data_IF_709832883846
#
_entry.id   IF_709832883846
#
_cell.length_a   1.000
_cell.length_b   1.000
_cell.length_c   1.000
_cell.angle_alpha   90.00
_cell.angle_beta   90.00
_cell.angle_gamma   90.00
#
_symmetry.space_group_name_H-M   'P 1'
#
loop_
_entity.id
_entity.type
_entity.pdbx_description
1 polymer ?
#
# COMPACT_ATOMS: atom_id res chain seq x y z
N UNK A 1 -14.93 5.37 -20.49
CA UNK A 1 -15.93 5.87 -19.55
C UNK A 1 -15.78 7.25 -20.33
N UNK A 2 -14.67 8.29 -20.67
CA UNK A 2 -14.84 9.41 -21.07
C UNK A 2 -15.63 9.64 -22.34
N UNK A 3 -15.34 8.47 -23.02
CA UNK A 3 -16.04 9.17 -24.70
C UNK A 3 -17.54 8.16 -24.58
N UNK A 4 -17.82 7.07 -23.91
CA UNK A 4 -19.09 6.37 -24.58
C UNK A 4 -19.57 6.44 -22.90
N UNK A 5 -19.44 7.22 -21.96
CA UNK A 5 -20.23 7.50 -20.51
C UNK A 5 -20.02 6.09 -19.93
N UNK A 6 -19.87 5.66 -18.79
CA UNK A 6 -19.68 4.90 -17.43
C UNK A 6 -20.71 3.29 -18.03
N UNK A 7 -20.03 2.89 -19.14
CA UNK A 7 -21.66 1.64 -20.04
C UNK A 7 -21.01 0.41 -19.96
N UNK A 8 -21.66 -0.62 -20.16
CA UNK A 8 -21.16 -2.12 -20.87
C UNK A 8 -19.99 -1.36 -22.07
N UNK A 9 -20.82 -0.60 -23.57
CA UNK A 9 -20.09 -0.72 -24.89
C UNK A 9 -18.64 0.06 -24.03
N UNK A 10 -18.73 1.13 -23.18
CA UNK A 10 -17.26 1.31 -22.60
C UNK A 10 -16.38 -0.21 -22.49
N UNK A 11 -16.83 -1.11 -21.47
CA UNK A 11 -15.94 -1.77 -20.89
C UNK A 11 -15.91 -2.91 -22.21
N UNK A 12 -16.79 -2.98 -23.06
CA UNK A 12 -15.90 -4.20 -24.39
C UNK A 12 -15.33 -3.25 -24.94
N UNK A 13 -15.56 -2.18 -25.23
CA UNK A 13 -13.77 -1.48 -25.82
C UNK A 13 -12.82 -0.96 -25.51
N UNK A 14 -12.55 -0.99 -24.00
CA UNK A 14 -11.64 -0.83 -23.14
C UNK A 14 -11.21 -2.39 -23.58
N UNK A 15 -11.63 -3.29 -23.07
CA UNK A 15 -11.74 -4.62 -23.51
C UNK A 15 -10.89 -5.20 -24.29
N UNK A 16 -11.49 -4.70 -25.53
CA UNK A 16 -11.07 -5.39 -26.89
C UNK A 16 -9.83 -4.11 -27.25
N UNK A 17 -9.44 -3.63 -26.95
CA UNK A 17 -8.43 -2.08 -26.71
C UNK A 17 -6.67 -2.87 -26.22
N UNK A 18 -7.53 -3.10 -24.77
CA UNK A 18 -6.52 -3.93 -23.65
C UNK A 18 -5.88 -5.17 -24.30
N UNK A 19 -7.05 -6.64 -25.22
CA UNK A 19 -6.46 -6.96 -25.87
C UNK A 19 -5.65 -7.24 -27.11
N UNK A 20 -5.93 -5.93 -27.84
CA UNK A 20 -5.36 -5.55 -29.06
C UNK A 20 -3.89 -5.46 -28.95
N UNK A 21 -3.55 -4.64 -27.98
CA UNK A 21 -2.38 -3.96 -26.88
C UNK A 21 -1.27 -4.66 -26.44
N UNK A 22 -2.05 -6.15 -25.63
CA UNK A 22 -1.13 -6.77 -25.49
C UNK A 22 -0.53 -7.94 -26.56
N UNK A 23 -2.22 -8.42 -27.50
CA UNK A 23 -1.60 -8.89 -28.79
C UNK A 23 -0.47 -7.69 -29.16
N UNK A 24 -0.43 -6.83 -29.69
CA UNK A 24 1.01 -6.13 -30.04
C UNK A 24 2.13 -5.72 -29.66
N UNK A 25 1.81 -6.18 -28.07
CA UNK A 25 3.29 -6.33 -27.19
C UNK A 25 3.69 -7.29 -27.72
N UNK A 26 2.66 -8.51 -27.79
CA UNK A 26 2.99 -9.93 -27.84
C UNK A 26 3.76 -10.42 -29.31
N UNK A 27 3.07 -9.17 -30.72
CA UNK A 27 3.69 -9.90 -31.76
C UNK A 27 4.97 -9.09 -31.97
N UNK A 28 4.84 -8.03 -31.53
CA UNK A 28 5.94 -7.10 -32.18
C UNK A 28 6.98 -6.77 -30.94
N UNK A 29 6.77 -7.14 -29.69
CA UNK A 29 7.96 -7.43 -28.74
C UNK A 29 8.79 -8.13 -29.35
N UNK A 30 10.42 -7.91 -29.11
CA UNK A 30 11.46 -8.18 -29.19
C UNK A 30 11.41 -9.39 -28.55
N UNK A 31 10.79 -9.36 -27.33
CA UNK A 31 10.98 -10.37 -26.28
C UNK A 31 9.92 -11.61 -26.49
N UNK A 32 10.10 -12.06 -27.44
CA UNK A 32 8.94 -13.47 -27.95
C UNK A 32 9.17 -14.99 -26.70
N UNK A 33 9.60 -14.40 -25.62
CA UNK A 33 10.61 -15.34 -24.30
C UNK A 33 9.49 -15.88 -23.37
N UNK A 34 8.54 -14.58 -23.51
CA UNK A 34 7.72 -14.52 -22.11
C UNK A 34 6.27 -15.43 -22.58
N UNK A 35 6.19 -16.90 -23.46
CA UNK A 35 5.26 -17.11 -23.77
C UNK A 35 6.14 -18.82 -24.21
N UNK A 36 7.51 -18.51 -24.63
CA UNK A 36 8.18 -19.90 -24.83
C UNK A 36 8.60 -20.75 -23.83
N UNK A 37 7.74 -21.54 -23.55
CA UNK A 37 7.59 -22.80 -23.05
C UNK A 37 7.89 -22.76 -21.92
N UNK A 38 7.23 -23.69 -20.82
CA UNK A 38 6.79 -24.03 -19.55
C UNK A 38 6.24 -24.06 -18.99
N UNK A 39 4.81 -24.78 -19.51
CA UNK A 39 3.49 -25.02 -18.75
C UNK A 39 4.36 -26.39 -18.86
N UNK A 40 5.69 -26.83 -18.01
CA UNK A 40 6.05 -28.12 -16.80
C UNK A 40 4.67 -27.99 -15.73
N UNK A 41 4.27 -29.53 -15.82
CA UNK A 41 3.26 -29.50 -14.48
C UNK A 41 4.22 -29.47 -13.72
N UNK A 42 3.81 -28.21 -12.65
CA UNK A 42 4.34 -28.09 -11.24
C UNK A 42 4.87 -29.53 -10.61
N UNK A 43 5.50 -29.45 -10.13
CA UNK A 43 6.49 -30.53 -9.26
C UNK A 43 5.93 -29.77 -7.61
N UNK A 44 4.45 -30.15 -7.32
CA UNK A 44 3.95 -29.29 -5.90
C UNK A 44 4.81 -30.01 -4.64
N UNK A 45 5.42 -30.78 -4.74
CA UNK A 45 6.42 -31.13 -3.66
C UNK A 45 7.42 -30.01 -3.64
N UNK A 46 8.41 -30.33 -4.88
CA UNK A 46 9.78 -29.61 -5.13
C UNK A 46 9.34 -28.32 -5.12
N UNK A 47 7.91 -27.46 -5.26
CA UNK A 47 7.34 -26.02 -5.12
C UNK A 47 7.75 -26.05 -3.67
N UNK A 48 7.24 -26.66 -2.35
CA UNK A 48 6.63 -26.17 -1.06
C UNK A 48 8.28 -26.77 -0.51
N UNK A 49 9.17 -27.57 -1.03
CA UNK A 49 10.25 -28.05 -0.36
C UNK A 49 11.25 -26.54 -0.43
N UNK A 50 11.76 -25.85 -1.75
CA UNK A 50 11.97 -24.65 -2.53
C UNK A 50 11.42 -23.79 -2.05
N UNK A 51 10.12 -23.55 -1.92
CA UNK A 51 9.39 -22.35 -1.11
C UNK A 51 8.40 -22.65 0.19
N UNK A 52 9.40 -22.56 1.65
CA UNK A 52 8.51 -23.36 2.73
C UNK A 52 7.96 -21.85 3.19
N UNK A 53 8.12 -20.46 3.19
CA UNK A 53 6.83 -19.83 3.05
C UNK A 53 5.42 -20.17 2.40
N UNK A 54 5.44 -21.14 1.39
CA UNK A 54 4.14 -21.25 1.21
C UNK A 54 3.50 -21.94 2.23
N UNK A 55 4.26 -22.26 3.08
CA UNK A 55 3.47 -23.43 4.43
C UNK A 55 2.41 -22.14 5.16
N UNK A 56 3.14 -21.28 5.47
CA UNK A 56 2.47 -20.07 6.43
C UNK A 56 1.27 -19.43 4.65
N UNK A 57 2.13 -18.91 3.95
CA UNK A 57 1.21 -18.13 3.12
C UNK A 57 -0.27 -18.58 2.61
N UNK A 58 -0.26 -19.89 2.81
CA UNK A 58 -1.67 -20.73 1.93
C UNK A 58 -2.77 -20.63 2.87
N UNK A 59 -2.17 -21.14 4.19
CA UNK A 59 -3.43 -21.32 5.23
C UNK A 59 -3.85 -19.69 5.59
N UNK A 60 -2.87 -18.93 5.64
CA UNK A 60 -3.19 -17.57 5.99
C UNK A 60 -4.57 -16.85 4.86
N UNK A 61 -3.94 -17.19 3.62
CA UNK A 61 -4.34 -16.38 2.29
C UNK A 61 -5.88 -17.55 2.35
N UNK A 62 -6.22 -18.76 2.77
CA UNK A 62 -7.40 -19.41 2.42
C UNK A 62 -8.14 -18.66 3.80
N UNK A 63 -7.87 -18.86 4.83
CA UNK A 63 -8.16 -17.91 6.01
C UNK A 63 -8.66 -16.68 5.95
N UNK A 64 -7.82 -15.74 5.47
CA UNK A 64 -8.42 -14.20 4.55
C UNK A 64 -9.20 -14.43 3.32
N UNK A 65 -9.45 -15.31 2.88
CA UNK A 65 -10.71 -15.52 1.59
C UNK A 65 -11.73 -15.90 2.86
N UNK A 66 -12.04 -17.16 3.23
CA UNK A 66 -13.10 -17.46 4.06
C UNK A 66 -13.80 -16.30 4.88
N UNK A 67 -12.66 -15.41 5.99
CA UNK A 67 -12.93 -13.58 6.27
C UNK A 67 -13.69 -13.17 5.24
N UNK A 68 -12.78 -12.90 4.09
CA UNK A 68 -13.48 -11.76 2.98
C UNK A 68 -15.16 -12.11 3.00
N UNK A 69 -15.73 -13.95 2.71
CA UNK A 69 -16.54 -14.03 1.97
C UNK A 69 -18.09 -14.09 3.02
N UNK A 70 -17.04 -14.49 4.50
CA UNK A 70 -18.15 -14.47 5.79
C UNK A 70 -18.39 -13.62 6.35
N UNK A 71 -17.37 -12.62 6.86
CA UNK A 71 -17.35 -11.79 7.33
C UNK A 71 -17.40 -9.99 6.72
N UNK A 72 -17.51 -9.82 5.75
CA UNK A 72 -17.47 -8.30 5.20
C UNK A 72 -18.69 -8.25 4.82
N UNK A 73 -19.51 -8.86 4.04
CA UNK A 73 -21.01 -8.70 4.24
C UNK A 73 -21.27 -9.90 3.32
N UNK A 74 -21.90 -10.37 4.88
CA UNK A 74 -22.89 -11.37 4.80
C UNK A 74 -24.42 -11.58 4.83
N UNK A 75 -24.55 -12.70 4.03
CA UNK A 75 -26.43 -12.23 3.61
C UNK A 75 -26.65 -13.07 4.89
N UNK A 76 -27.95 -12.46 5.99
CA UNK A 76 -28.79 -12.90 6.94
C UNK A 76 -29.86 -12.67 6.69
N UNK A 77 -30.94 -13.88 6.65
CA UNK A 77 -32.23 -13.62 6.61
C UNK A 77 -32.96 -12.36 5.72
N UNK A 78 -32.61 -12.83 4.47
CA UNK A 78 -32.43 -12.15 3.15
C UNK A 78 -32.21 -10.76 3.07
N UNK A 79 -31.03 -10.52 3.88
CA UNK A 79 -30.87 -8.86 3.94
C UNK A 79 -29.00 -8.93 4.04
N UNK A 80 -28.66 -7.30 3.39
CA UNK A 80 -26.84 -7.92 3.54
C UNK A 80 -26.82 -7.14 4.39
N UNK A 81 -25.54 -7.41 5.59
CA UNK A 81 -25.46 -6.89 6.71
C UNK A 81 -23.75 -6.18 6.56
N UNK A 82 -23.22 -5.79 7.29
CA UNK A 82 -22.03 -4.58 7.09
C UNK A 82 -21.11 -5.62 7.96
N UNK A 83 -20.34 -6.78 7.75
CA UNK A 83 -19.56 -7.37 8.65
C UNK A 83 -18.97 -6.39 9.80
N UNK A 84 -17.89 -7.08 10.59
CA UNK A 84 -17.45 -6.26 12.11
C UNK A 84 -16.50 -4.88 10.54
N UNK A 85 -15.34 -4.47 11.95
CA UNK A 85 -14.47 -3.40 11.28
C UNK A 85 -14.88 -2.86 10.04
N UNK A 86 -15.91 -3.55 9.14
CA UNK A 86 -15.78 -2.79 7.70
C UNK A 86 -17.48 -1.85 7.73
N UNK A 87 -17.62 -1.43 8.89
CA UNK A 87 -19.19 -0.94 8.79
C UNK A 87 -18.89 0.68 8.60
N UNK A 88 -17.29 0.74 9.46
CA UNK A 88 -17.41 2.37 8.91
C UNK A 88 -17.56 3.10 7.68
N UNK A 89 -16.70 2.21 6.86
CA UNK A 89 -16.09 2.40 5.28
C UNK A 89 -17.09 2.00 4.37
N UNK A 90 -17.91 0.82 4.73
CA UNK A 90 -18.86 -0.05 3.63
C UNK A 90 -19.76 0.67 2.59
N UNK A 91 -20.46 1.80 3.72
CA UNK A 91 -21.82 2.39 3.22
C UNK A 91 -20.99 3.24 2.14
N UNK A 92 -19.70 4.23 2.51
CA UNK A 92 -19.49 4.79 1.29
C UNK A 92 -19.19 4.13 0.13
N UNK A 93 -18.75 2.72 0.39
CA UNK A 93 -17.80 2.33 -0.69
C UNK A 93 -18.93 1.88 -1.53
N UNK A 94 -20.30 1.28 -0.98
CA UNK A 94 -21.55 0.50 -1.72
C UNK A 94 -21.96 2.10 -2.27
N UNK A 95 -22.47 3.19 -1.93
CA UNK A 95 -23.06 4.19 -2.34
C UNK A 95 -21.63 4.63 -3.94
N UNK A 96 -20.48 4.71 -3.69
CA UNK A 96 -19.48 4.98 -4.79
C UNK A 96 -19.89 3.95 -5.81
N UNK A 97 -19.51 2.80 -5.50
CA UNK A 97 -20.09 1.35 -6.56
C UNK A 97 -21.56 2.23 -7.35
N UNK A 98 -22.80 1.94 -6.34
CA UNK A 98 -23.56 2.12 -7.15
C UNK A 98 -23.84 3.50 -8.00
N UNK A 99 -23.48 4.56 -7.51
CA UNK A 99 -23.56 5.63 -7.75
C UNK A 99 -23.06 5.85 -8.78
N UNK A 100 -21.65 5.38 -9.09
CA UNK A 100 -20.63 5.73 -10.50
C UNK A 100 -21.53 4.76 -11.53
N UNK A 101 -21.93 3.54 -11.38
CA UNK A 101 -22.98 2.45 -11.89
C UNK A 101 -24.49 3.03 -12.54
N UNK A 102 -24.83 3.90 -11.78
CA UNK A 102 -26.31 4.45 -12.66
C UNK A 102 -25.99 5.59 -12.93
N UNK A 103 -24.99 7.05 -12.38
CA UNK A 103 -24.88 8.16 -12.76
C UNK A 103 -24.56 7.91 -14.46
N UNK A 104 -23.21 7.47 -14.95
CA UNK A 104 -22.67 7.08 -15.68
C UNK A 104 -21.66 8.34 -16.73
N UNK A 105 -21.63 8.79 -15.58
CA UNK A 105 -20.59 9.93 -15.55
C UNK A 105 -19.21 9.89 -15.51
N UNK A 106 -18.55 10.99 -16.21
CA UNK A 106 -17.17 10.58 -15.36
C UNK A 106 -16.48 12.26 -16.04
N UNK A 107 -16.08 12.57 -14.86
CA UNK A 107 -15.66 11.74 -13.71
C UNK A 107 -17.01 11.51 -12.56
N UNK A 108 -16.51 10.59 -12.01
CA UNK A 108 -18.06 10.52 -11.40
C UNK A 108 -18.53 11.58 -9.98
N UNK A 109 -19.83 11.75 -9.98
CA UNK A 109 -20.33 12.94 -8.82
C UNK A 109 -20.71 12.29 -7.52
N UNK A 110 -20.44 12.42 -6.28
CA UNK A 110 -20.29 12.62 -5.13
C UNK A 110 -21.59 12.02 -4.60
N UNK A 111 -21.91 10.10 -4.39
CA UNK A 111 -22.97 10.05 -4.21
C UNK A 111 -24.31 10.63 -2.65
N UNK A 112 -23.68 11.01 -2.34
CA UNK A 112 -24.67 11.69 -1.02
C UNK A 112 -24.63 13.64 -1.36
N UNK A 113 -24.01 14.32 -2.09
CA UNK A 113 -24.33 15.52 -2.37
C UNK A 113 -24.17 15.56 -3.82
N UNK A 114 -25.58 16.01 -4.49
CA UNK A 114 -25.83 15.69 -6.37
C UNK A 114 -24.69 17.26 -6.73
N UNK A 115 -24.34 17.26 -7.63
CA UNK A 115 -23.80 18.08 -8.28
C UNK A 115 -22.68 18.27 -7.75
N UNK A 116 -21.87 17.86 -6.74
CA UNK A 116 -20.61 17.70 -6.15
C UNK A 116 -19.58 16.77 -6.94
N UNK A 117 -18.68 16.85 -7.83
CA UNK A 117 -17.56 15.96 -8.20
C UNK A 117 -16.99 14.78 -6.74
N UNK A 118 -16.78 13.99 -7.06
CA UNK A 118 -16.03 13.01 -6.21
C UNK A 118 -14.87 13.61 -6.16
N UNK A 119 -14.53 13.87 -4.72
CA UNK A 119 -13.23 14.03 -4.48
C UNK A 119 -12.51 12.90 -3.82
N UNK A 120 -12.34 11.44 -4.14
CA UNK A 120 -11.51 10.67 -3.35
C UNK A 120 -11.31 9.55 -3.98
N UNK A 121 -9.96 8.79 -3.90
CA UNK A 121 -9.65 8.15 -4.46
C UNK A 121 -10.77 6.53 -4.92
N UNK A 122 -11.67 6.66 -6.13
CA UNK A 122 -12.45 5.84 -6.76
C UNK A 122 -12.18 4.78 -7.02
N UNK A 123 -11.18 4.83 -7.99
CA UNK A 123 -10.97 3.70 -8.79
C UNK A 123 -11.02 2.34 -8.23
N UNK A 124 -10.60 1.46 -6.81
CA UNK A 124 -11.30 0.28 -6.57
C UNK A 124 -12.72 0.31 -6.77
N UNK A 125 -13.64 1.00 -6.39
CA UNK A 125 -15.18 1.36 -6.53
C UNK A 125 -15.40 1.40 -7.77
N UNK A 126 -14.53 1.76 -8.82
CA UNK A 126 -15.16 1.54 -10.63
C UNK A 126 -14.63 0.48 -10.90
N UNK A 127 -13.68 -0.41 -10.16
CA UNK A 127 -13.70 -1.61 -11.17
C UNK A 127 -14.57 -2.41 -10.44
N UNK A 128 -15.39 -2.11 -8.85
CA UNK A 128 -16.48 -2.88 -8.44
C UNK A 128 -17.80 -2.54 -9.44
N UNK A 129 -18.03 -1.28 -9.51
CA UNK A 129 -19.03 -0.68 -10.62
C UNK A 129 -19.00 -1.45 -12.29
N UNK A 130 -18.02 -1.64 -12.52
CA UNK A 130 -17.88 -2.39 -13.73
C UNK A 130 -18.47 -3.57 -13.51
N UNK A 131 -17.90 -4.41 -12.56
CA UNK A 131 -18.91 -5.81 -12.31
C UNK A 131 -20.37 -5.74 -12.04
N UNK A 132 -20.70 -4.41 -11.63
CA UNK A 132 -22.04 -4.58 -11.17
C UNK A 132 -22.86 -4.12 -12.57
N UNK A 133 -22.41 -2.86 -13.27
CA UNK A 133 -23.02 -3.02 -14.64
C UNK A 133 -23.67 -4.10 -15.68
N UNK A 134 -22.39 -5.77 -15.22
CA UNK A 134 -22.88 -6.90 -15.96
C UNK A 134 -24.35 -7.32 -15.26
N UNK A 135 -24.80 -6.73 -14.61
CA UNK A 135 -26.05 -7.54 -13.76
C UNK A 135 -25.46 -8.25 -12.49
N UNK A 136 -24.08 -8.52 -11.92
CA UNK A 136 -23.77 -9.53 -11.01
C UNK A 136 -24.63 -8.52 -9.25
N UNK A 137 -24.47 -9.12 -8.49
CA UNK A 137 -25.43 -8.72 -6.96
C UNK A 137 -24.15 -7.77 -6.86
N UNK A 138 -24.87 -6.99 -6.02
CA UNK A 138 -24.13 -5.63 -5.40
C UNK A 138 -22.91 -6.74 -4.29
N UNK A 139 -23.06 -7.57 -3.77
CA UNK A 139 -22.11 -8.57 -3.03
C UNK A 139 -21.35 -8.90 -3.56
N UNK A 140 -21.31 -9.55 -4.71
CA UNK A 140 -20.26 -10.65 -5.79
C UNK A 140 -19.62 -8.66 -6.42
N UNK A 141 -20.47 -7.73 -6.73
CA UNK A 141 -19.20 -6.22 -7.15
C UNK A 141 -18.38 -6.43 -6.32
N UNK A 142 -19.04 -6.26 -4.80
CA UNK A 142 -17.83 -5.85 -4.05
C UNK A 142 -17.08 -6.86 -3.73
N UNK A 143 -16.93 -7.84 -3.23
CA UNK A 143 -16.29 -8.93 -3.11
C UNK A 143 -15.19 -9.69 -4.45
N UNK A 144 -15.75 -10.05 -5.54
CA UNK A 144 -14.76 -10.55 -6.31
C UNK A 144 -13.52 -9.94 -6.89
N UNK A 145 -13.37 -8.36 -7.09
CA UNK A 145 -12.28 -7.71 -7.02
C UNK A 145 -11.66 -7.73 -6.21
N UNK A 146 -11.83 -7.97 -4.59
CA UNK A 146 -11.11 -8.06 -3.48
C UNK A 146 -10.37 -9.28 -3.59
N UNK A 147 -11.02 -10.13 -3.82
CA UNK A 147 -10.52 -11.47 -4.05
C UNK A 147 -9.32 -11.80 -5.12
N UNK A 148 -9.35 -10.74 -6.05
CA UNK A 148 -8.24 -11.00 -7.13
C UNK A 148 -7.25 -9.62 -6.45
N UNK A 149 -7.50 -9.09 -5.85
CA UNK A 149 -6.65 -7.88 -4.96
C UNK A 149 -5.71 -8.80 -4.00
N UNK A 150 -6.35 -9.83 -2.93
CA UNK A 150 -5.92 -10.68 -1.94
C UNK A 150 -4.54 -11.49 -2.70
N UNK A 151 -5.18 -12.22 -3.83
CA UNK A 151 -4.30 -12.83 -4.62
C UNK A 151 -3.53 -12.16 -4.67
N UNK A 152 -3.28 -11.01 -5.65
CA UNK A 152 -1.72 -9.76 -5.85
C UNK A 152 -1.10 -9.57 -4.81
N UNK A 153 -1.81 -9.25 -3.83
CA UNK A 153 -1.02 -8.78 -2.45
C UNK A 153 -0.23 -10.03 -1.76
N UNK A 154 -0.97 -11.38 -1.57
CA UNK A 154 -0.40 -12.46 -1.17
C UNK A 154 1.30 -12.74 -2.01
N UNK A 155 1.11 -12.92 -3.16
CA UNK A 155 1.90 -13.13 -4.27
C UNK A 155 2.64 -12.22 -4.27
N UNK A 156 2.67 -10.72 -4.04
CA UNK A 156 3.65 -9.81 -4.33
C UNK A 156 4.22 -9.32 -2.71
N UNK A 157 3.89 -10.49 -1.34
CA UNK A 157 4.32 -9.74 -0.16
C UNK A 157 5.46 -11.19 -0.67
N UNK A 158 5.14 -12.04 -1.23
CA UNK A 158 6.09 -12.92 -1.68
C UNK A 158 6.90 -12.87 -2.27
N UNK A 159 6.96 -12.32 -3.16
CA UNK A 159 7.99 -12.10 -4.78
C UNK A 159 9.18 -10.99 -4.05
N UNK A 160 8.26 -10.07 -3.39
CA UNK A 160 8.69 -8.81 -3.14
C UNK A 160 10.45 -9.74 -1.77
N UNK A 161 9.06 -10.40 -0.61
CA UNK A 161 10.55 -10.93 0.52
C UNK A 161 11.51 -11.24 -0.23
N UNK A 162 11.11 -12.48 -1.07
CA UNK A 162 12.43 -13.02 -1.59
C UNK A 162 13.45 -12.38 -2.46
N UNK A 163 12.88 -10.93 -3.06
CA UNK A 163 13.52 -10.36 -3.53
C UNK A 163 14.43 -9.56 -2.72
N UNK A 164 14.03 -8.84 -2.12
CA UNK A 164 14.82 -8.29 -0.95
C UNK A 164 15.49 -9.25 -0.49
N UNK A 165 15.63 -10.12 0.01
CA UNK A 165 16.20 -11.39 0.74
C UNK A 165 17.62 -11.74 -0.27
N UNK A 166 17.15 -11.86 -1.30
CA UNK A 166 18.21 -12.00 -2.45
C UNK A 166 19.54 -11.32 -2.00
N UNK A 167 19.81 -9.81 -1.63
CA UNK A 167 20.71 -9.16 -1.16
C UNK A 167 21.36 -9.62 0.43
N UNK A 168 21.10 -10.14 0.86
CA UNK A 168 21.20 -10.59 2.07
C UNK A 168 22.32 -11.92 2.00
N UNK A 169 23.32 -12.18 2.38
CA UNK A 169 23.74 -13.58 2.51
C UNK A 169 23.62 -14.46 3.30
N UNK A 170 23.49 -15.62 3.26
CA UNK A 170 22.59 -16.94 3.48
C UNK A 170 21.51 -17.52 3.24
N UNK A 171 20.50 -18.04 3.53
CA UNK A 171 19.35 -18.85 3.09
C UNK A 171 18.31 -17.73 2.73
N UNK A 172 17.81 -17.55 1.59
CA UNK A 172 16.86 -16.86 1.06
C UNK A 172 15.63 -17.68 1.40
N UNK A 173 15.79 -18.77 1.58
CA UNK A 173 14.18 -19.52 2.24
C UNK A 173 14.08 -19.08 3.41
N UNK A 174 14.65 -19.29 4.63
CA UNK A 174 14.61 -19.22 6.10
C UNK A 174 14.31 -17.87 6.15
N UNK A 175 14.90 -16.59 5.28
CA UNK A 175 14.73 -15.20 5.26
C UNK A 175 13.62 -15.20 5.02
N UNK A 176 12.96 -15.26 3.57
CA UNK A 176 11.84 -14.86 3.33
C UNK A 176 10.44 -15.38 4.09
N UNK A 177 11.13 -16.46 4.41
CA UNK A 177 9.59 -16.93 5.68
C UNK A 177 9.69 -16.04 7.05
N UNK A 178 10.96 -15.61 7.23
CA UNK A 178 10.19 -14.89 8.47
C UNK A 178 10.36 -13.74 8.21
N UNK A 179 10.88 -12.88 7.11
CA UNK A 179 10.02 -11.40 6.38
C UNK A 179 8.86 -11.92 6.53
N UNK A 180 7.99 -12.73 5.36
CA UNK A 180 6.39 -12.71 5.57
C UNK A 180 5.75 -13.00 6.96
N UNK A 181 6.29 -13.82 8.04
CA UNK A 181 6.00 -14.20 8.90
C UNK A 181 6.05 -12.87 10.12
N UNK A 182 6.83 -11.91 9.92
CA UNK A 182 6.84 -10.63 10.78
C UNK A 182 5.84 -10.02 9.92
N UNK A 183 5.80 -9.81 8.57
CA UNK A 183 4.56 -8.94 8.09
C UNK A 183 3.43 -9.56 8.10
N UNK A 184 2.63 -10.50 8.57
CA UNK A 184 1.38 -10.82 8.71
C UNK A 184 0.87 -11.08 10.37
N UNK A 185 2.02 -11.42 11.08
CA UNK A 185 2.27 -11.19 12.70
C UNK A 185 2.35 -10.01 13.13
N UNK A 186 3.00 -8.71 12.62
CA UNK A 186 3.13 -7.40 13.40
C UNK A 186 2.04 -7.01 14.17
N UNK A 187 2.02 -6.41 15.41
CA UNK A 187 0.81 -5.37 15.63
C UNK A 187 1.26 -5.45 16.94
N UNK A 188 2.62 -5.28 17.57
CA UNK A 188 2.89 -5.11 19.33
C UNK A 188 2.44 -6.37 19.58
N UNK A 189 2.85 -5.97 21.21
CA UNK A 189 2.45 -6.93 22.37
C UNK A 189 0.86 -7.42 22.42
N UNK A 190 0.10 -6.30 21.61
CA UNK A 190 -1.54 -6.61 22.07
C UNK A 190 -1.94 -8.47 21.70
N UNK A 191 -1.25 -9.01 21.40
CA UNK A 191 -1.39 -10.81 20.91
C UNK A 191 -1.66 -11.04 22.17
N UNK A 192 -0.90 -10.70 23.54
CA UNK A 192 -1.05 -11.18 24.73
C UNK A 192 -2.43 -11.42 25.27
N UNK A 193 -3.19 -10.10 24.69
CA UNK A 193 -4.67 -9.96 25.38
C UNK A 193 -5.16 -10.81 24.32
N UNK A 194 -5.10 -11.24 23.30
CA UNK A 194 -5.81 -12.39 22.42
C UNK A 194 -5.64 -13.98 22.93
N UNK A 195 -4.37 -14.20 22.99
CA UNK A 195 -3.49 -15.15 24.12
C UNK A 195 -4.82 -15.34 25.54
N UNK A 196 -4.95 -14.20 26.14
CA UNK A 196 -5.55 -14.43 27.60
C UNK A 196 -6.61 -14.32 27.42
N UNK A 197 -7.45 -13.51 26.66
CA UNK A 197 -9.09 -13.52 26.97
C UNK A 197 -9.86 -14.13 25.39
N UNK A 198 -9.13 -14.12 24.73
CA UNK A 198 -9.78 -14.77 23.46
C UNK A 198 -9.18 -16.23 23.52
N UNK A 199 -7.94 -16.46 23.03
CA UNK A 199 -7.95 -18.29 23.00
C UNK A 199 -8.09 -19.22 23.85
N UNK A 200 -7.92 -18.61 25.29
CA UNK A 200 -8.58 -19.52 26.94
C UNK A 200 -9.68 -18.62 27.14
N UNK A 201 -10.67 -18.50 26.77
CA UNK A 201 -12.38 -17.79 26.75
C UNK A 201 -12.86 -19.15 26.22
N UNK A 202 -14.33 -19.58 27.26
CA UNK A 202 -15.09 -20.42 26.69
C UNK A 202 -15.65 -19.94 25.12
N UNK A 203 -15.40 -18.55 24.76
CA UNK A 203 -16.46 -18.37 23.84
C UNK A 203 -15.18 -18.21 22.20
N UNK A 204 -14.31 -18.80 22.56
CA UNK A 204 -12.86 -18.94 21.92
C UNK A 204 -13.57 -19.00 19.82
N UNK A 205 -14.37 -20.47 19.90
CA UNK A 205 -14.82 -20.28 18.44
C UNK A 205 -15.87 -19.32 18.05
N UNK A 206 -16.17 -18.72 19.06
CA UNK A 206 -16.43 -16.93 18.12
C UNK A 206 -15.73 -16.14 17.05
N UNK A 207 -14.94 -16.19 17.49
CA UNK A 207 -13.86 -15.79 16.80
C UNK A 207 -14.09 -16.03 15.03
N UNK A 208 -14.59 -17.30 14.50
CA UNK A 208 -15.09 -18.01 13.49
C UNK A 208 -16.36 -18.00 13.44
N UNK A 209 -17.45 -17.64 14.19
CA UNK A 209 -18.66 -17.73 13.82
C UNK A 209 -19.55 -16.33 14.52
N UNK A 210 -18.58 -15.67 15.16
CA UNK A 210 -19.55 -14.08 15.60
C UNK A 210 -18.29 -13.03 14.83
N UNK A 211 -18.57 -12.60 13.63
CA UNK A 211 -17.05 -11.95 13.52
C UNK A 211 -17.50 -10.33 14.15
N UNK A 212 -18.23 -10.08 15.02
CA UNK A 212 -18.26 -8.81 15.44
C UNK A 212 -17.32 -8.73 16.72
N UNK A 213 -16.91 -10.05 17.27
CA UNK A 213 -16.11 -9.75 18.34
C UNK A 213 -14.21 -10.01 18.14
N UNK A 214 -13.53 -9.19 17.94
CA UNK A 214 -12.33 -9.20 18.36
C UNK A 214 -11.48 -8.81 19.34
N UNK A 215 -10.80 -9.93 19.89
CA UNK A 215 -10.76 -9.90 21.65
C UNK A 215 -8.96 -8.92 21.35
N UNK A 216 -8.77 -8.87 20.26
CA UNK A 216 -7.82 -8.22 19.93
C UNK A 216 -7.45 -6.73 20.13
N UNK A 217 -8.82 -5.74 20.35
CA UNK A 217 -8.72 -4.66 20.44
C UNK A 217 -9.95 -4.73 22.24
N UNK A 218 -9.10 -3.78 22.78
CA UNK A 218 -9.48 -3.78 24.64
C UNK A 218 -9.15 -2.60 24.88
N UNK A 219 -10.53 -1.62 24.57
CA UNK A 219 -10.28 -0.36 24.44
C UNK A 219 -10.20 0.45 26.07
N UNK A 220 -10.41 -0.42 26.94
CA UNK A 220 -10.62 -0.20 28.48
C UNK A 220 -8.92 0.11 28.97
N UNK A 221 -8.13 -0.56 28.37
CA UNK A 221 -6.94 -1.64 28.90
C UNK A 221 -6.65 -0.94 27.83
N UNK A 222 -6.81 0.31 26.85
CA UNK A 222 -5.59 0.56 25.99
C UNK A 222 -5.00 -0.51 25.18
N UNK A 223 -5.90 -1.69 25.12
CA UNK A 223 -4.94 -2.71 23.99
C UNK A 223 -5.35 -2.48 22.69
N UNK A 224 -4.56 -2.74 21.26
CA UNK A 224 -4.82 -2.17 20.42
C UNK A 224 -4.07 -3.10 19.37
N UNK A 225 -4.19 -4.15 18.95
CA UNK A 225 -4.06 -5.11 18.06
C UNK A 225 -3.97 -5.13 16.85
N UNK A 226 -3.35 -4.45 15.67
CA UNK A 226 -3.47 -4.68 14.33
C UNK A 226 -2.96 -5.19 13.32
N UNK A 227 -3.91 -6.01 13.10
CA UNK A 227 -3.70 -7.51 12.76
C UNK A 227 -3.88 -7.19 10.94
N UNK A 228 -2.66 -7.34 10.37
CA UNK A 228 -2.62 -6.78 8.66
C UNK A 228 -4.30 -7.33 8.00
N UNK A 229 -4.57 -8.62 8.15
CA UNK A 229 -5.73 -9.14 7.84
C UNK A 229 -6.86 -8.78 7.86
N UNK A 230 -7.21 -8.47 9.18
CA UNK A 230 -8.37 -8.33 9.91
C UNK A 230 -8.43 -6.80 10.24
N UNK A 231 -7.05 -5.91 9.94
CA UNK A 231 -7.57 -4.39 10.21
C UNK A 231 -7.12 -3.30 9.51
N UNK A 232 -6.46 -3.87 8.02
CA UNK A 232 -6.06 -3.79 6.80
C UNK A 232 -6.21 -4.16 5.64
N UNK A 233 -6.52 -5.43 5.00
CA UNK A 233 -6.87 -5.80 3.84
C UNK A 233 -8.09 -6.01 3.59
N UNK A 234 -8.71 -6.67 5.26
CA UNK A 234 -10.56 -7.14 5.03
C UNK A 234 -11.03 -5.67 4.93
N UNK A 235 -10.79 -5.04 5.98
CA UNK A 235 -12.05 -3.70 6.36
C UNK A 235 -11.50 -2.19 5.28
N UNK A 236 -10.51 -2.59 4.98
CA UNK A 236 -9.28 -1.43 4.64
C UNK A 236 -9.31 -1.60 2.95
N UNK A 237 -10.66 -1.81 2.20
CA UNK A 237 -10.64 -1.66 0.95
C UNK A 237 -9.76 -0.65 0.22
N UNK A 238 -9.74 0.14 0.27
CA UNK A 238 -8.36 1.46 -0.58
C UNK A 238 -7.10 1.10 -0.51
N UNK A 239 -6.56 0.44 1.29
CA UNK A 239 -5.41 -0.40 1.67
C UNK A 239 -5.20 -1.52 0.94
N UNK A 240 -6.31 -2.36 0.57
CA UNK A 240 -6.28 -3.50 -0.33
C UNK A 240 -5.78 -3.40 -1.84
N UNK A 241 -5.88 -2.56 -2.40
CA UNK A 241 -6.00 -2.25 -4.09
C UNK A 241 -4.77 -1.69 -4.04
N UNK A 242 -4.53 -0.37 -3.04
CA UNK A 242 -3.44 0.22 -3.03
C UNK A 242 -2.01 -0.25 -2.63
N UNK A 243 -2.40 -1.81 -1.86
CA UNK A 243 -1.13 -2.44 -1.68
C UNK A 243 -1.02 -4.04 -2.91
N UNK A 244 -1.98 -3.96 -3.84
CA UNK A 244 -2.06 -4.79 -4.83
C UNK A 244 -1.42 -3.97 -5.72
N UNK A 245 -1.28 -2.64 -5.99
CA UNK A 245 -0.71 -2.17 -6.80
C UNK A 245 1.00 -1.76 -6.37
N UNK A 246 0.88 -1.19 -5.26
CA UNK A 246 2.26 -1.24 -4.80
C UNK A 246 3.66 -2.40 -4.84
N UNK A 247 2.88 -3.36 -4.53
CA UNK A 247 4.05 -4.16 -4.68
C UNK A 247 4.23 -4.84 -6.23
N UNK A 248 3.57 -5.16 -6.62
CA UNK A 248 4.27 -4.72 -8.52
C UNK A 248 5.01 -3.52 -9.25
N UNK A 249 4.87 -2.49 -8.58
CA UNK A 249 5.77 -1.47 -8.70
C UNK A 249 6.75 -1.30 -8.07
N UNK A 250 7.49 -1.95 -6.62
CA UNK A 250 7.95 -2.45 -6.24
C UNK A 250 9.54 -3.15 -6.62
N UNK A 251 8.18 -4.36 -7.06
CA UNK A 251 9.47 -5.64 -8.01
C UNK A 251 9.73 -4.89 -8.83
N UNK A 252 9.09 -3.97 -10.32
CA UNK A 252 9.87 -3.59 -11.01
C UNK A 252 10.57 -2.72 -11.03
N UNK A 253 10.40 -1.69 -10.04
CA UNK A 253 11.97 -0.80 -9.43
C UNK A 253 12.82 -1.99 -9.32
N UNK A 254 13.09 -2.62 -8.51
CA UNK A 254 13.81 -3.08 -8.14
C UNK A 254 14.77 -4.02 -9.06
N UNK A 255 13.80 -4.82 -10.58
CA UNK A 255 14.36 -5.04 -11.65
C UNK A 255 14.67 -3.86 -12.76
N UNK A 256 13.90 -2.79 -12.46
CA UNK A 256 14.57 -1.93 -13.34
C UNK A 256 15.98 -1.28 -13.30
N UNK A 257 15.98 -1.19 -11.53
CA UNK A 257 17.43 -0.88 -11.21
C UNK A 257 18.90 -2.32 -11.39
N UNK A 258 18.66 -3.39 -11.41
CA UNK A 258 19.66 -4.51 -11.63
C UNK A 258 19.67 -4.46 -13.51
N UNK A 259 18.59 -4.23 -14.21
CA UNK A 259 18.70 -5.10 -15.36
C UNK A 259 18.68 -3.53 -16.02
N UNK A 260 19.01 -2.18 -15.23
CA UNK A 260 19.34 -0.83 -15.81
C UNK A 260 18.30 -0.79 -17.07
N UNK A 261 17.15 -1.38 -16.73
CA UNK A 261 16.06 -1.26 -17.91
C UNK A 261 15.08 0.21 -17.62
N UNK A 262 15.30 1.08 -19.17
CA UNK A 262 14.17 2.16 -19.39
C UNK A 262 12.70 1.65 -19.44
N UNK A 263 12.69 0.18 -20.02
CA UNK A 263 11.06 -0.60 -19.95
C UNK A 263 10.44 -0.12 -18.67
N UNK A 264 11.23 -0.84 -17.66
CA UNK A 264 10.86 -1.44 -16.26
C UNK A 264 10.29 0.17 -15.28
N UNK A 265 11.49 1.14 -15.27
CA UNK A 265 11.37 2.50 -14.85
C UNK A 265 9.87 2.95 -15.50
N UNK A 266 9.76 2.67 -16.76
CA UNK A 266 8.92 3.85 -17.73
C UNK A 266 7.69 2.99 -17.27
N UNK A 267 7.34 1.76 -16.86
CA UNK A 267 5.84 0.62 -16.37
C UNK A 267 5.78 1.29 -15.20
N UNK A 268 6.97 1.26 -14.11
CA UNK A 268 6.93 1.62 -12.56
C UNK A 268 6.09 2.81 -12.87
N UNK A 269 6.66 3.57 -13.51
CA UNK A 269 6.48 5.07 -13.16
C UNK A 269 4.69 5.01 -13.67
N UNK A 270 4.10 4.61 -14.80
CA UNK A 270 2.74 4.37 -14.95
C UNK A 270 1.78 4.04 -14.24
N UNK A 271 2.49 2.71 -13.75
CA UNK A 271 1.64 2.60 -12.14
C UNK A 271 1.90 3.62 -11.27
N UNK A 272 3.01 3.68 -10.80
CA UNK A 272 2.89 4.75 -9.85
C UNK A 272 2.56 6.12 -9.88
N UNK A 273 2.06 6.64 -11.45
CA UNK A 273 1.59 7.56 -11.40
C UNK A 273 0.05 7.43 -11.19
N UNK A 274 -1.18 6.37 -11.44
CA UNK A 274 -2.34 6.01 -11.10
C UNK A 274 -2.54 5.89 -9.81
N UNK A 275 -1.60 5.35 -8.97
CA UNK A 275 -1.65 4.85 -7.53
C UNK A 275 -2.38 6.02 -6.86
N UNK A 276 -2.48 6.99 -6.69
CA UNK A 276 -3.22 8.36 -6.11
C UNK A 276 -4.71 8.11 -6.04
N UNK A 277 -5.43 7.41 -7.47
CA UNK A 277 -6.42 7.19 -7.62
C UNK A 277 -6.90 6.35 -6.98
N UNK A 278 -6.47 5.45 -6.12
CA UNK A 278 -6.71 3.60 -5.82
C UNK A 278 -6.16 4.37 -4.39
N UNK A 279 -5.30 4.53 -3.56
CA UNK A 279 -4.89 4.63 -2.82
C UNK A 279 -3.40 6.05 -2.57
N UNK A 280 -3.86 6.98 -1.71
CA UNK A 280 -2.97 8.47 -1.18
C UNK A 280 -2.27 8.08 -0.63
N UNK A 281 -2.12 7.21 0.43
CA UNK A 281 -1.41 7.04 1.53
C UNK A 281 -0.13 5.57 0.71
N UNK A 282 -0.36 4.68 -0.22
CA UNK A 282 0.25 4.09 -0.94
C UNK A 282 1.39 4.60 -1.70
N UNK A 283 0.40 6.10 -1.83
CA UNK A 283 1.40 6.63 -3.23
C UNK A 283 2.43 7.07 -2.62
N UNK A 284 2.21 8.47 -1.49
CA UNK A 284 2.77 8.81 -0.30
C UNK A 284 4.13 8.04 0.32
N UNK A 285 3.94 6.55 0.67
CA UNK A 285 4.85 5.74 1.05
C UNK A 285 5.79 5.00 -0.28
N UNK A 286 5.33 5.10 -1.37
CA UNK A 286 6.12 4.43 -2.29
C UNK A 286 6.95 5.78 -2.39
N UNK A 287 6.39 6.91 -2.56
CA UNK A 287 7.00 8.57 -2.28
C UNK A 287 8.81 8.07 -1.07
N UNK A 288 8.55 8.06 -0.32
CA UNK A 288 9.21 7.46 0.75
C UNK A 288 10.60 6.67 0.44
N UNK A 289 10.07 5.26 -0.35
CA UNK A 289 10.71 4.32 -0.41
C UNK A 289 11.43 4.65 -2.03
N UNK A 290 10.83 4.89 -2.90
CA UNK A 290 11.91 5.37 -3.99
C UNK A 290 12.99 6.84 -3.67
N UNK A 291 12.64 7.83 -2.62
CA UNK A 291 13.44 8.49 -2.13
C UNK A 291 14.75 7.88 -1.53
N UNK A 292 14.42 6.45 -0.64
CA UNK A 292 15.05 5.48 -0.21
C UNK A 292 16.58 5.27 -1.45
N UNK A 293 15.11 4.42 -2.52
CA UNK A 293 16.28 3.92 -3.63
C UNK A 293 16.95 4.56 -4.64
N UNK A 294 16.56 5.58 -4.77
CA UNK A 294 17.34 6.35 -5.52
C UNK A 294 18.72 6.67 -4.78
N UNK A 295 18.48 7.86 -3.83
CA UNK A 295 19.77 7.35 -2.56
C UNK A 295 20.76 6.09 -2.90
N UNK A 296 20.35 5.14 -2.55
CA UNK A 296 21.33 3.84 -2.44
C UNK A 296 21.63 3.51 -4.01
N UNK A 297 20.45 3.95 -5.57
CA UNK A 297 21.00 3.26 -6.58
C UNK A 297 21.66 4.48 -7.45
N UNK A 298 21.65 5.82 -6.89
CA UNK A 298 22.30 6.51 -7.44
C UNK A 298 23.93 7.00 -7.70
N UNK A 299 24.28 6.09 -6.46
CA UNK A 299 26.04 6.48 -6.09
C UNK A 299 26.63 5.06 -7.06
N UNK A 300 27.70 5.97 -7.43
CA UNK A 300 29.04 5.35 -7.95
C UNK A 300 29.60 4.69 -7.52
N UNK A 301 30.13 3.31 -7.87
CA UNK A 301 30.62 2.49 -6.41
C UNK A 301 32.29 3.20 -5.73
N UNK A 302 32.06 3.02 -4.67
CA UNK A 302 33.15 3.66 -4.01
C UNK A 302 34.77 4.15 -4.35
N UNK A 303 34.54 2.92 -4.90
CA UNK A 303 36.17 2.56 -5.08
C UNK A 303 36.58 3.41 -6.62
N UNK A 304 35.65 4.39 -7.40
CA UNK A 304 36.06 5.01 -8.74
C UNK A 304 35.69 7.01 -8.21
N UNK A 305 35.30 6.72 -6.94
CA UNK A 305 35.46 7.93 -6.35
C UNK A 305 36.03 8.58 -5.64
N UNK A 306 37.30 9.37 -5.63
CA UNK A 306 37.91 10.05 -5.03
C UNK A 306 37.33 11.28 -3.77
N UNK A 307 35.96 10.93 -3.88
CA UNK A 307 35.26 12.13 -3.30
C UNK A 307 34.91 11.39 -1.88
N UNK A 308 34.63 13.30 -1.09
CA UNK A 308 34.01 12.65 0.50
C UNK A 308 32.91 12.47 0.28
N UNK A 309 32.94 10.92 0.87
CA UNK A 309 31.78 10.34 1.51
C UNK A 309 31.55 10.16 3.20
N UNK A 310 30.12 10.92 3.53
CA UNK A 310 29.62 10.83 4.81
C UNK A 310 29.84 9.51 5.14
N UNK A 311 30.76 9.03 6.04
CA UNK A 311 31.13 7.43 6.22
C UNK A 311 29.43 6.99 7.08
N UNK A 312 29.39 5.80 7.12
CA UNK A 312 28.05 5.15 7.45
C UNK A 312 27.89 5.54 8.95
N UNK A 313 28.41 5.75 10.00
CA UNK A 313 28.10 6.56 11.23
C UNK A 313 27.76 7.82 11.20
N UNK A 314 28.30 8.46 10.51
CA UNK A 314 28.16 9.71 10.17
C UNK A 314 26.50 9.87 9.66
N UNK A 315 26.11 8.92 8.74
CA UNK A 315 24.53 8.81 8.47
C UNK A 315 24.01 8.64 9.48
N UNK A 316 24.41 7.44 10.29
CA UNK A 316 23.44 7.15 11.51
C UNK A 316 23.30 8.02 12.36
N UNK A 317 24.54 8.68 12.75
CA UNK A 317 23.88 9.61 13.81
C UNK A 317 23.33 11.45 12.99
N UNK A 318 23.11 11.05 12.36
CA UNK A 318 22.37 12.08 10.76
C UNK A 318 20.99 11.75 11.38
N UNK A 319 20.95 10.31 11.00
CA UNK A 319 18.88 9.67 11.16
C UNK A 319 19.11 9.72 12.76
N UNK A 320 19.86 9.22 13.36
CA UNK A 320 19.34 9.47 14.50
C UNK A 320 19.05 11.01 15.76
N UNK A 321 20.05 11.57 15.22
CA UNK A 321 19.88 13.18 15.45
C UNK A 321 18.45 13.70 14.80
N UNK A 322 17.90 13.48 14.04
CA UNK A 322 16.65 13.62 13.27
C UNK A 322 15.34 12.90 13.80
N UNK A 323 15.77 11.30 14.17
CA UNK A 323 14.73 11.24 15.03
C UNK A 323 14.67 11.59 16.70
N UNK A 324 15.51 11.68 17.16
CA UNK A 324 15.59 12.36 18.32
C UNK A 324 15.49 13.97 18.58
N UNK A 325 15.33 14.88 17.41
CA UNK A 325 14.73 16.27 17.32
C UNK A 325 13.29 15.75 17.14
N UNK A 326 12.61 15.25 16.00
CA UNK A 326 11.54 14.92 15.78
C UNK A 326 10.67 14.64 17.36
N UNK A 327 11.27 13.14 17.76
CA UNK A 327 10.67 12.62 19.36
C UNK A 327 10.62 14.04 20.22
N UNK A 328 11.95 14.75 20.31
CA UNK A 328 11.66 15.75 21.35
C UNK A 328 10.81 16.72 21.33
N UNK A 329 10.62 17.37 19.72
CA UNK A 329 9.74 18.45 19.64
C UNK A 329 8.06 17.89 19.63
N UNK A 330 7.82 16.46 19.31
CA UNK A 330 6.73 15.98 19.65
C UNK A 330 6.48 16.20 21.03
N UNK A 331 7.44 15.27 22.11
CA UNK A 331 7.28 15.62 23.31
C UNK A 331 6.88 16.61 23.76
N UNK A 332 7.82 17.75 23.58
CA UNK A 332 7.94 19.08 23.74
C UNK A 332 6.45 20.01 23.63
N UNK A 333 5.69 19.64 22.37
CA UNK A 333 4.38 20.01 22.32
C UNK A 333 3.39 19.71 22.94
N UNK A 334 3.14 18.35 23.58
CA UNK A 334 2.51 18.10 25.10
C UNK A 334 2.68 18.60 26.29
N UNK A 335 4.16 19.73 26.34
CA UNK A 335 4.20 19.79 27.92
C UNK A 335 3.16 21.27 28.52
N UNK A 336 3.34 21.82 29.79
CA UNK A 336 2.15 23.08 29.61
C UNK A 336 2.73 24.41 28.72
N UNK A 337 3.96 23.77 28.39
CA UNK A 337 4.61 25.15 27.80
C UNK A 337 5.07 24.97 26.12
N UNK A 338 3.85 24.51 25.42
CA UNK A 338 4.44 24.43 24.28
C UNK A 338 5.08 25.54 22.88
N UNK A 339 6.39 24.64 22.68
CA UNK A 339 6.91 25.54 21.33
C UNK A 339 6.35 26.62 20.62
N UNK A 340 6.01 27.83 20.37
CA UNK A 340 5.50 28.59 19.45
C UNK A 340 5.39 27.81 17.99
N UNK A 341 4.40 27.58 17.69
CA UNK A 341 3.75 27.22 16.14
C UNK A 341 5.60 27.53 15.03
N UNK A 342 5.57 28.85 15.13
CA UNK A 342 6.48 29.05 14.49
C UNK A 342 7.95 28.95 14.07
N UNK A 343 8.21 29.12 15.73
CA UNK A 343 9.56 28.39 16.19
C UNK A 343 9.95 27.08 15.43
N UNK A 344 8.87 26.02 15.70
CA UNK A 344 8.76 24.89 15.12
C UNK A 344 9.08 24.40 13.87
N UNK A 345 8.01 25.30 12.88
CA UNK A 345 8.39 25.39 11.75
C UNK A 345 9.69 25.31 11.17
N UNK A 346 10.54 26.84 11.69
CA UNK A 346 11.69 27.32 11.37
C UNK A 346 12.75 26.04 11.48
N UNK A 347 12.38 25.27 13.09
CA UNK A 347 13.54 24.23 13.03
C UNK A 347 13.29 23.14 12.34
N UNK A 348 12.11 23.01 11.80
CA UNK A 348 11.29 21.74 10.89
C UNK A 348 12.08 22.20 9.60
N UNK A 349 12.02 23.33 9.08
CA UNK A 349 12.62 23.56 8.08
C UNK A 349 14.01 23.76 7.62
N UNK A 350 14.83 24.22 8.52
CA UNK A 350 15.99 24.19 8.57
C UNK A 350 16.47 22.55 8.94
N UNK A 351 16.29 21.52 9.32
CA UNK A 351 16.39 20.47 9.62
C UNK A 351 16.21 19.40 8.39
N UNK A 352 14.86 20.38 7.33
CA UNK A 352 14.92 19.67 6.24
C UNK A 352 15.88 20.12 5.09
N UNK A 353 16.18 21.30 5.09
CA UNK A 353 17.18 22.33 4.42
C UNK A 353 18.21 21.62 4.53
N UNK A 354 18.68 21.19 5.47
CA UNK A 354 19.90 20.82 5.95
C UNK A 354 19.87 18.98 5.39
N UNK A 355 19.40 18.73 5.83
CA UNK A 355 19.12 16.93 5.07
C UNK A 355 19.22 17.38 3.57
N UNK A 356 18.03 17.90 2.92
CA UNK A 356 17.94 18.03 1.79
C UNK A 356 19.43 18.69 0.69
N UNK A 357 19.79 19.85 1.38
CA UNK A 357 21.28 20.02 1.13
C UNK A 357 22.35 19.19 1.28
N UNK A 358 22.77 18.30 2.38
CA UNK A 358 23.38 17.23 2.40
C UNK A 358 23.21 16.42 1.59
N UNK A 359 21.46 15.96 1.07
CA UNK A 359 21.49 15.07 0.37
C UNK A 359 21.58 15.42 -1.08
N UNK A 360 21.79 16.54 -1.69
CA UNK A 360 21.74 16.93 -2.42
C UNK A 360 23.47 17.19 -3.27
N UNK A 361 24.34 17.31 -2.24
CA UNK A 361 25.47 17.78 -2.25
C UNK A 361 26.56 16.24 -2.09
N UNK A 362 25.69 15.19 -1.83
CA UNK A 362 25.78 13.87 -1.56
C UNK A 362 25.71 13.03 -3.01
N UNK A 363 24.41 13.46 -3.64
CA UNK A 363 23.98 13.43 -4.54
C UNK A 363 25.00 13.85 -5.95
N UNK A 364 24.89 14.85 -5.93
CA UNK A 364 25.77 15.68 -7.10
C UNK A 364 26.87 15.57 -7.45
N UNK A 365 28.07 14.86 -6.07
CA UNK A 365 29.17 14.67 -6.55
C UNK A 365 29.56 13.15 -7.06
N UNK A 366 28.68 12.01 -6.88
CA UNK A 366 28.82 10.90 -6.91
C UNK A 366 27.52 9.96 -8.04
N UNK A 367 27.07 10.85 -9.26
CA UNK A 367 25.89 10.30 -9.73
C UNK A 367 26.17 9.07 -10.70
N UNK A 368 25.66 8.42 -11.27
CA UNK A 368 25.52 7.45 -12.53
C UNK A 368 24.60 7.92 -13.28
N UNK A 369 25.55 8.94 -14.35
CA UNK A 369 24.35 9.58 -15.56
C UNK A 369 23.08 8.84 -16.02
N UNK A 370 23.22 7.89 -16.16
CA UNK A 370 22.12 6.95 -16.88
C UNK A 370 21.20 6.21 -15.82
N UNK A 371 21.62 5.89 -14.94
CA UNK A 371 20.86 5.86 -13.51
C UNK A 371 19.67 7.35 -13.11
N UNK A 372 20.46 8.28 -13.33
CA UNK A 372 19.74 9.47 -13.18
C UNK A 372 18.90 9.67 -13.98
N UNK A 373 19.18 9.81 -15.59
CA UNK A 373 18.01 9.90 -16.66
C UNK A 373 16.98 8.95 -16.00
N UNK A 374 17.19 7.65 -15.95
CA UNK A 374 16.23 6.47 -15.10
C UNK A 374 15.52 7.15 -14.26
N UNK A 375 16.00 7.59 -13.04
CA UNK A 375 15.15 7.87 -12.01
C UNK A 375 14.20 9.14 -12.39
N UNK A 376 14.88 9.99 -13.54
CA UNK A 376 13.81 11.44 -14.00
C UNK A 376 13.10 11.01 -14.70
N UNK A 377 13.27 10.00 -16.09
CA UNK A 377 12.04 9.49 -16.30
C UNK A 377 10.89 8.99 -16.29
N UNK A 378 11.13 8.02 -14.56
CA UNK A 378 10.76 7.80 -13.83
C UNK A 378 9.47 8.64 -12.99
N UNK A 379 10.07 9.73 -12.53
CA UNK A 379 9.10 10.57 -12.11
C UNK A 379 8.92 11.84 -12.65
N UNK A 380 9.46 11.96 -13.73
CA UNK A 380 8.56 12.67 -14.85
C UNK A 380 7.41 12.12 -15.42
N UNK A 381 7.26 10.76 -15.41
CA UNK A 381 6.12 9.99 -15.86
C UNK A 381 5.22 9.82 -14.82
N UNK A 382 5.80 9.65 -13.19
CA UNK A 382 4.80 9.75 -11.59
C UNK A 382 4.11 10.92 -12.60
N UNK A 383 4.70 12.57 -12.59
CA UNK A 383 4.44 13.57 -12.04
C UNK A 383 3.41 13.95 -13.29
N UNK A 384 3.18 13.74 -13.86
CA UNK A 384 2.57 14.00 -15.58
C UNK A 384 1.06 13.01 -15.07
N UNK A 385 1.33 11.98 -14.71
CA UNK A 385 -0.27 11.83 -14.50
C UNK A 385 -0.66 11.12 -13.65
N UNK A 386 0.18 11.41 -12.36
CA UNK A 386 -0.57 12.05 -10.46
C UNK A 386 -0.85 13.14 -10.54
N UNK A 387 -0.23 14.24 -11.34
CA UNK A 387 -0.48 15.84 -10.51
C UNK A 387 -1.78 16.01 -11.15
N UNK A 388 -2.34 15.82 -12.35
CA UNK A 388 -3.77 15.93 -12.52
C UNK A 388 -4.66 14.95 -11.98
N UNK A 389 -4.52 13.70 -11.27
CA UNK A 389 -5.18 13.08 -10.61
C UNK A 389 -5.26 13.55 -8.96
N UNK A 390 -3.91 14.23 -8.13
CA UNK A 390 -4.34 14.77 -7.60
C UNK A 390 -4.59 16.75 -7.17
N UNK A 391 -4.74 16.95 -8.45
CA UNK A 391 -5.36 18.79 -8.12
C UNK A 391 -7.10 17.93 -8.64
N UNK A 392 -7.19 17.49 -9.16
CA UNK A 392 -8.89 16.70 -9.72
C UNK A 392 -9.49 16.22 -8.92
N UNK A 393 -8.81 15.19 -7.73
CA UNK A 393 -9.68 14.39 -6.72
C UNK A 393 -9.31 14.56 -5.27
N UNK A 394 -7.82 14.86 -5.35
CA UNK A 394 -7.23 14.52 -3.85
C UNK A 394 -7.29 16.14 -3.56
N UNK A 395 -7.15 17.01 -3.64
CA UNK A 395 -6.65 18.20 -3.14
C UNK A 395 -7.75 19.13 -3.07
N UNK A 396 -9.12 18.90 -3.71
CA UNK A 396 -10.00 19.30 -3.93
C UNK A 396 -10.84 19.18 -2.50
N UNK A 397 -10.56 17.92 -2.01
CA UNK A 397 -11.35 17.28 -1.16
C UNK A 397 -10.90 17.94 0.33
N UNK A 398 -9.81 18.49 0.20
CA UNK A 398 -8.75 19.36 1.50
C UNK A 398 -9.50 20.70 0.98
N UNK A 399 -10.39 21.29 0.80
CA UNK A 399 -10.88 22.80 0.96
C UNK A 399 -11.33 23.56 1.96
N UNK A 400 -11.33 22.90 3.14
CA UNK A 400 -11.51 23.02 4.44
C UNK A 400 -10.33 23.60 5.35
N UNK A 401 -10.35 23.62 6.54
CA UNK A 401 -9.08 23.61 7.41
C UNK A 401 -7.69 22.61 7.43
N UNK A 402 -7.06 23.19 7.74
CA UNK A 402 -5.68 22.42 7.70
C UNK A 402 -5.51 20.94 7.33
N UNK A 403 -5.86 20.34 6.75
CA UNK A 403 -5.71 19.12 6.17
C UNK A 403 -4.70 18.12 6.48
N UNK A 404 -3.27 18.55 6.79
CA UNK A 404 -2.25 17.74 6.94
C UNK A 404 -2.15 18.15 8.51
N UNK A 405 -2.20 17.25 9.13
CA UNK A 405 -1.83 17.57 11.29
C UNK A 405 -0.68 16.29 11.10
N UNK A 406 0.53 16.98 12.19
CA UNK A 406 1.21 15.68 12.73
C UNK A 406 0.11 15.65 13.76
N UNK A 407 0.42 14.37 14.60
CA UNK A 407 -0.04 13.71 15.47
C UNK A 407 0.64 12.75 15.68
N UNK A 408 1.88 12.56 16.87
CA UNK A 408 2.46 11.68 17.34
C UNK A 408 1.53 10.40 17.78
N UNK A 409 0.26 10.53 17.91
CA UNK A 409 -1.18 8.88 18.39
C UNK A 409 -2.31 9.27 17.49
N UNK A 410 -1.89 9.08 16.48
CA UNK A 410 -3.12 9.67 15.08
C UNK A 410 -3.96 8.47 15.08
N UNK A 411 -3.65 7.20 15.39
CA UNK A 411 -4.46 6.19 15.48
C UNK A 411 -5.41 6.47 16.91
N UNK A 412 -5.81 7.43 17.75
CA UNK A 412 -6.44 7.33 18.36
C UNK A 412 -6.55 6.57 19.76
N UNK A 413 -4.85 5.98 20.12
CA UNK A 413 -4.70 5.28 20.87
C UNK A 413 -4.46 6.30 22.23
N UNK A 414 -4.52 5.84 23.30
CA UNK A 414 -4.64 6.60 24.68
C UNK A 414 -3.31 6.69 25.23
N UNK A 415 -2.36 6.54 24.44
CA UNK A 415 -0.92 6.05 24.86
C UNK A 415 -0.03 7.75 25.08
N UNK A 416 -0.08 8.13 26.21
CA UNK A 416 0.29 8.73 27.02
C UNK A 416 2.08 9.14 27.22
N UNK A 417 2.40 7.90 27.49
CA UNK A 417 3.86 7.71 28.01
C UNK A 417 4.62 6.77 26.68
N UNK A 418 5.95 7.19 26.67
CA UNK A 418 6.82 5.70 25.71
C UNK A 418 6.65 4.60 25.97
N UNK A 419 6.42 4.19 27.50
CA UNK A 419 6.76 2.94 27.63
C UNK A 419 5.29 2.20 27.10
N UNK A 420 4.22 3.04 26.94
CA UNK A 420 2.91 2.64 26.07
C UNK A 420 3.44 1.99 24.69
N UNK A 421 4.13 3.35 24.11
CA UNK A 421 4.45 2.81 23.03
C UNK A 421 5.08 1.59 22.43
N UNK A 422 6.22 1.55 23.43
CA UNK A 422 7.12 0.06 23.35
C UNK A 422 6.18 -1.01 23.40
N UNK A 423 5.10 -1.00 24.18
CA UNK A 423 4.63 -2.39 24.55
C UNK A 423 3.10 -2.06 23.68
N UNK A 424 2.73 -1.17 22.55
CA UNK A 424 1.79 -1.93 21.84
C UNK A 424 2.08 -1.05 20.38
N UNK A 425 3.01 -0.70 20.12
CA UNK A 425 3.08 -0.44 18.71
C UNK A 425 5.16 -1.17 18.46
#
# INVERSE_FOLDING_TARGET
>A
AFFFQFSVKAHLFAFITFVAIVWAVLAFGKEHTLFKGRFKKPDIVALFHENPALFLLLPLFIYTCYVLLHATIPYINGSLHSGQSTYGDMNMHLGFITSIAKQKTFPPEYSILPGTKLAYPFLSDSISSSVYIWGTSLRTAYLLPMFFALIQVFSGVYLLAKKIMQYFGGSIRGKSFLAIALFFFNGGLGFYYFMNKGLFSENFTRIFTAFYETPTNYVQANIQWHNIICDMLIPQRATLFGWAMLFPILILLYRAVEEKSTLYFAAAGVLAGGLPLIHTHSFLALGVMCAGFVILTMRKNAKETKEFTIPVWGRFLLTAASLFALTYISLRQKSDTPIEANTLLIIGVLIAAVLVLGMLASLITSWEKQTAIHWGMFLGIVLVIALPILFTFTFKQASGDNFVRGFFNWNNSNVETMDNYIVFY
#
